data_IF_955767119226
#
_entry.id   IF_955767119226
#
_cell.length_a   1.000
_cell.length_b   1.000
_cell.length_c   1.000
_cell.angle_alpha   90.00
_cell.angle_beta   90.00
_cell.angle_gamma   90.00
#
_symmetry.space_group_name_H-M   'P 1'
#
loop_
_entity.id
_entity.type
_entity.pdbx_description
1 polymer ?
#
# COMPACT_ATOMS: atom_id res chain seq x y z
N UNK A 1 -67.77 -15.79 10.93
CA UNK A 1 -67.08 -14.67 11.32
C UNK A 1 -66.13 -14.78 12.24
N UNK A 2 -66.34 -15.18 13.35
CA UNK A 2 -65.10 -15.53 14.52
C UNK A 2 -63.78 -16.17 13.89
N UNK A 3 -64.26 -17.83 13.19
CA UNK A 3 -63.25 -18.47 12.59
C UNK A 3 -62.34 -17.54 11.61
N UNK A 4 -62.59 -16.56 10.76
CA UNK A 4 -62.04 -16.03 9.89
C UNK A 4 -61.04 -14.52 10.63
N UNK A 5 -61.22 -14.54 11.41
CA UNK A 5 -61.03 -13.38 12.69
C UNK A 5 -59.60 -14.03 13.18
N UNK A 6 -59.56 -14.95 13.75
CA UNK A 6 -58.73 -15.92 14.36
C UNK A 6 -57.30 -16.34 13.05
N UNK A 7 -57.72 -16.97 11.96
CA UNK A 7 -56.64 -17.48 10.98
C UNK A 7 -56.37 -16.03 10.72
N UNK A 8 -56.36 -14.81 10.73
CA UNK A 8 -55.94 -13.44 9.97
C UNK A 8 -55.11 -13.00 11.38
N UNK A 9 -55.48 -13.30 12.67
CA UNK A 9 -54.75 -12.87 13.45
C UNK A 9 -53.46 -13.58 13.71
N UNK A 10 -53.43 -14.64 13.22
CA UNK A 10 -52.53 -15.76 13.82
C UNK A 10 -51.60 -15.51 12.47
N UNK A 11 -52.00 -15.67 11.21
CA UNK A 11 -51.04 -15.10 10.00
C UNK A 11 -50.42 -14.17 10.64
N UNK A 12 -51.02 -12.94 11.19
CA UNK A 12 -50.32 -11.60 11.30
C UNK A 12 -49.15 -11.82 12.40
N UNK A 13 -49.74 -12.75 13.37
CA UNK A 13 -48.35 -12.96 14.83
C UNK A 13 -47.31 -14.06 13.84
N UNK A 14 -47.25 -14.04 12.81
CA UNK A 14 -46.57 -15.36 12.68
C UNK A 14 -45.70 -14.58 11.63
N UNK A 15 -46.10 -13.39 10.49
CA UNK A 15 -45.16 -12.64 10.31
C UNK A 15 -44.51 -11.51 10.92
N UNK A 16 -44.83 -11.41 12.01
CA UNK A 16 -44.60 -10.28 12.57
C UNK A 16 -43.17 -10.91 13.55
N UNK A 17 -43.39 -12.35 14.14
CA UNK A 17 -42.21 -13.08 14.78
C UNK A 17 -41.32 -13.73 13.72
N UNK A 18 -41.47 -13.72 12.30
CA UNK A 18 -40.35 -13.82 11.24
C UNK A 18 -39.97 -12.73 11.26
N UNK A 19 -40.37 -11.82 11.14
CA UNK A 19 -39.67 -10.20 11.22
C UNK A 19 -38.44 -10.41 11.64
N UNK A 20 -39.08 -10.08 13.18
CA UNK A 20 -38.04 -10.27 14.46
C UNK A 20 -37.24 -10.91 14.31
N UNK A 21 -36.87 -12.23 14.52
CA UNK A 21 -36.74 -12.99 13.96
C UNK A 21 -35.21 -12.71 12.99
N UNK A 22 -35.43 -12.78 11.99
CA UNK A 22 -34.76 -11.89 10.60
C UNK A 22 -34.05 -10.42 11.04
N UNK A 23 -34.63 -9.07 11.55
CA UNK A 23 -34.27 -8.11 12.80
C UNK A 23 -32.85 -9.13 13.66
N UNK A 24 -33.10 -9.67 14.58
CA UNK A 24 -32.12 -10.27 15.51
C UNK A 24 -30.93 -11.15 15.16
N UNK A 25 -31.27 -11.77 14.08
CA UNK A 25 -30.47 -12.40 12.54
C UNK A 25 -29.16 -11.35 12.67
N UNK A 26 -29.81 -10.37 11.95
CA UNK A 26 -29.47 -9.37 11.18
C UNK A 26 -28.17 -8.62 12.03
N UNK A 27 -28.61 -7.90 13.65
CA UNK A 27 -28.03 -7.79 14.43
C UNK A 27 -26.49 -8.76 14.37
N UNK A 28 -26.96 -9.97 14.66
CA UNK A 28 -26.06 -10.69 15.44
C UNK A 28 -24.55 -10.84 14.20
N UNK A 29 -25.08 -10.60 12.90
CA UNK A 29 -24.32 -11.13 11.98
C UNK A 29 -23.28 -9.07 11.62
N UNK A 30 -23.71 -8.57 12.53
CA UNK A 30 -23.37 -7.09 12.17
C UNK A 30 -22.21 -7.17 13.50
N UNK A 31 -22.80 -8.10 14.77
CA UNK A 31 -21.92 -7.71 15.91
C UNK A 31 -20.71 -8.72 16.24
N UNK A 32 -19.34 -8.36 14.84
CA UNK A 32 -17.99 -8.72 14.90
C UNK A 32 -17.64 -7.33 15.49
N UNK A 33 -17.54 -7.65 16.93
CA UNK A 33 -17.00 -6.51 17.77
C UNK A 33 -15.34 -6.71 17.89
N UNK A 34 -15.16 -5.80 17.86
CA UNK A 34 -13.29 -6.16 17.38
C UNK A 34 -12.53 -6.87 18.54
N UNK A 35 -12.21 -8.27 18.31
CA UNK A 35 -11.50 -9.03 19.55
C UNK A 35 -10.26 -8.27 19.87
N UNK A 36 -9.85 -7.75 21.03
CA UNK A 36 -8.97 -7.63 21.52
C UNK A 36 -7.66 -8.50 21.04
N UNK A 37 -6.71 -8.34 20.39
CA UNK A 37 -5.58 -8.91 19.81
C UNK A 37 -4.67 -8.85 20.99
N UNK A 38 -4.53 -9.73 21.61
CA UNK A 38 -4.02 -10.92 22.66
C UNK A 38 -3.25 -11.55 22.05
N UNK A 39 -1.87 -11.67 21.29
CA UNK A 39 -1.31 -12.85 20.52
C UNK A 39 0.37 -12.32 20.36
N UNK A 40 0.40 -13.34 21.62
CA UNK A 40 1.87 -13.85 21.79
C UNK A 40 2.17 -14.49 20.30
N UNK A 41 3.62 -13.90 19.55
CA UNK A 41 4.02 -14.02 18.39
C UNK A 41 4.97 -15.64 18.58
N UNK A 42 4.46 -16.59 17.68
CA UNK A 42 5.50 -17.68 17.83
C UNK A 42 6.77 -17.15 16.63
N UNK A 43 7.81 -17.04 17.13
CA UNK A 43 9.23 -16.80 16.08
C UNK A 43 9.54 -18.01 16.03
N UNK A 44 9.36 -18.38 15.27
CA UNK A 44 9.70 -19.72 14.02
C UNK A 44 11.26 -19.08 13.33
N UNK A 45 12.00 -20.38 13.41
CA UNK A 45 13.38 -20.16 13.09
C UNK A 45 13.73 -19.61 11.45
N UNK A 46 14.57 -19.03 11.98
CA UNK A 46 14.78 -18.45 10.51
C UNK A 46 15.77 -19.46 9.60
N UNK A 47 15.58 -19.84 8.40
CA UNK A 47 16.13 -20.41 7.49
C UNK A 47 16.19 -19.82 6.32
N UNK A 48 17.43 -18.78 6.25
CA UNK A 48 18.03 -18.48 4.81
C UNK A 48 19.12 -17.81 5.44
N UNK A 49 20.10 -18.08 4.97
CA UNK A 49 21.87 -17.78 4.98
C UNK A 49 21.48 -16.23 3.95
N UNK A 50 22.37 -15.00 4.89
CA UNK A 50 23.16 -14.33 4.24
C UNK A 50 23.99 -14.17 3.15
N UNK A 51 23.74 -14.19 1.86
CA UNK A 51 25.07 -13.78 0.74
C UNK A 51 25.79 -12.75 1.07
N UNK A 52 27.31 -12.38 1.43
CA UNK A 52 28.25 -11.99 1.36
C UNK A 52 28.24 -10.72 -0.11
N UNK A 53 28.36 -9.48 -0.02
CA UNK A 53 28.37 -9.01 -1.16
C UNK A 53 29.70 -8.76 -1.72
N UNK A 54 29.98 -9.38 -2.24
CA UNK A 54 31.42 -9.54 -3.38
C UNK A 54 31.63 -7.61 -3.87
N UNK A 55 32.65 -7.54 -3.02
CA UNK A 55 32.81 -6.29 -2.85
C UNK A 55 33.63 -6.05 -5.36
N UNK A 56 32.97 -5.50 -5.78
CA UNK A 56 33.37 -5.05 -7.23
C UNK A 56 34.37 -4.33 -7.51
N UNK A 57 35.15 -4.39 -8.54
CA UNK A 57 36.31 -3.53 -8.47
C UNK A 57 36.41 -2.25 -8.72
N UNK A 58 37.20 -1.46 -8.03
CA UNK A 58 37.18 0.50 -7.97
C UNK A 58 37.62 0.73 -8.67
N UNK A 59 37.29 1.82 -9.49
CA UNK A 59 37.92 2.59 -10.71
C UNK A 59 39.56 3.03 -10.54
N UNK A 60 40.57 2.64 -11.23
CA UNK A 60 41.68 2.86 -11.12
C UNK A 60 41.73 4.35 -11.63
N UNK A 61 41.83 5.29 -11.06
CA UNK A 61 42.54 7.09 -11.24
C UNK A 61 43.87 6.89 -12.63
N UNK A 62 43.76 7.06 -13.91
CA UNK A 62 45.11 7.17 -15.04
C UNK A 62 45.32 8.77 -14.52
N UNK A 63 46.30 9.12 -14.64
CA UNK A 63 47.37 9.84 -13.76
C UNK A 63 47.93 11.06 -15.44
N UNK A 64 47.47 12.20 -15.37
CA UNK A 64 48.39 13.13 -15.63
C UNK A 64 48.85 13.26 -16.89
N UNK A 65 48.80 13.80 -17.89
CA UNK A 65 49.24 14.14 -18.81
C UNK A 65 50.20 15.59 -18.67
N UNK A 66 51.45 15.20 -18.45
CA UNK A 66 53.13 16.72 -18.41
C UNK A 66 52.83 17.43 -19.23
N UNK A 67 52.45 19.00 -19.05
CA UNK A 67 52.41 20.25 -19.31
C UNK A 67 53.39 20.60 -19.17
N UNK A 68 54.12 20.99 -20.28
CA UNK A 68 55.50 21.96 -20.78
C UNK A 68 55.19 23.45 -20.12
N UNK A 69 56.03 24.02 -19.73
CA UNK A 69 55.78 25.78 -19.31
C UNK A 69 56.40 26.27 -20.26
N UNK A 70 55.61 27.37 -21.17
CA UNK A 70 56.36 28.59 -21.61
C UNK A 70 55.81 29.77 -21.06
N UNK A 71 56.04 30.98 -20.92
CA UNK A 71 56.00 31.94 -20.22
C UNK A 71 55.27 33.23 -20.27
N UNK A 72 55.37 33.43 -19.13
CA UNK A 72 54.67 35.19 -18.34
C UNK A 72 54.25 35.76 -19.08
N UNK A 73 53.19 36.13 -19.41
CA UNK A 73 52.79 37.97 -19.82
C UNK A 73 51.69 38.33 -18.61
N UNK A 74 51.88 39.71 -18.00
CA UNK A 74 51.42 40.27 -17.11
C UNK A 74 50.11 40.66 -17.14
N UNK A 75 48.98 41.34 -16.49
CA UNK A 75 47.75 40.93 -16.29
C UNK A 75 47.00 42.27 -17.12
N UNK A 76 46.02 42.07 -17.41
CA UNK A 76 44.96 43.68 -17.85
C UNK A 76 43.76 43.27 -17.12
N UNK A 77 43.24 44.03 -16.27
CA UNK A 77 42.56 44.26 -15.09
C UNK A 77 40.84 44.34 -15.74
N UNK A 78 40.38 42.70 -15.91
CA UNK A 78 39.50 42.44 -15.81
C UNK A 78 37.58 42.74 -14.90
N UNK A 79 37.13 43.83 -14.90
CA UNK A 79 36.08 44.25 -13.07
C UNK A 79 36.18 42.67 -12.94
N UNK A 80 35.48 42.73 -11.82
CA UNK A 80 35.01 41.64 -11.07
C UNK A 80 33.68 42.00 -10.91
N UNK A 81 33.12 41.08 -11.86
CA UNK A 81 31.39 41.42 -11.57
C UNK A 81 31.44 40.53 -10.39
N UNK A 82 30.89 40.85 -9.34
CA UNK A 82 30.46 39.76 -7.87
C UNK A 82 29.20 39.49 -8.38
N UNK A 83 29.68 37.89 -8.67
CA UNK A 83 28.21 36.94 -8.82
C UNK A 83 27.97 36.24 -7.18
N UNK A 84 26.69 37.15 -6.99
CA UNK A 84 25.82 36.82 -5.70
C UNK A 84 25.11 35.73 -5.60
N UNK A 85 26.08 34.92 -5.42
CA UNK A 85 25.67 33.21 -5.14
C UNK A 85 24.19 33.56 -4.39
N UNK A 86 23.23 33.38 -4.93
CA UNK A 86 21.48 33.26 -3.92
C UNK A 86 22.07 31.34 -3.63
N UNK A 87 21.92 32.02 -2.27
CA UNK A 87 22.23 30.64 -1.26
C UNK A 87 20.05 30.16 -1.51
N UNK A 88 20.53 28.90 -1.78
CA UNK A 88 19.73 28.16 -2.14
C UNK A 88 18.17 27.92 -1.08
N UNK A 89 16.98 28.13 -1.16
CA UNK A 89 15.58 28.54 -0.42
C UNK A 89 15.21 27.10 -0.29
N UNK A 90 15.72 26.70 0.94
CA UNK A 90 15.31 25.28 1.18
C UNK A 90 13.87 24.80 1.08
N UNK A 91 13.10 23.56 0.20
CA UNK A 91 11.99 24.09 0.18
C UNK A 91 11.51 22.40 0.60
N UNK A 92 10.29 23.16 2.03
CA UNK A 92 9.81 22.27 3.00
C UNK A 92 9.87 20.74 2.19
N UNK A 93 10.10 19.60 3.15
CA UNK A 93 9.35 18.12 2.77
C UNK A 93 7.94 18.11 3.26
N UNK A 94 7.93 17.46 2.20
CA UNK A 94 6.24 17.44 2.16
C UNK A 94 5.68 16.20 3.72
N UNK A 95 5.10 16.74 4.38
CA UNK A 95 4.65 16.43 5.69
C UNK A 95 3.06 15.68 5.34
N UNK A 96 2.41 14.73 5.98
CA UNK A 96 1.50 14.15 6.01
C UNK A 96 0.25 15.45 5.87
N UNK A 97 -0.69 15.14 5.65
CA UNK A 97 -1.89 16.28 6.11
C UNK A 97 -2.46 15.87 7.25
N UNK A 98 -3.51 16.43 7.76
CA UNK A 98 -4.25 16.56 9.16
C UNK A 98 -4.86 15.09 9.18
N UNK A 99 -5.54 14.83 8.15
CA UNK A 99 -6.53 13.52 7.84
C UNK A 99 -5.62 12.02 8.28
N UNK A 100 -4.52 12.32 7.20
CA UNK A 100 -3.59 11.04 7.54
C UNK A 100 -2.75 11.08 8.83
N UNK A 101 -2.55 11.99 9.73
CA UNK A 101 -2.30 12.44 11.27
C UNK A 101 -3.45 11.89 11.85
N UNK A 102 -4.37 12.33 11.84
CA UNK A 102 -5.40 11.76 12.71
C UNK A 102 -5.86 10.20 12.38
N UNK A 103 -5.93 9.87 11.61
CA UNK A 103 -6.20 8.35 11.15
C UNK A 103 -5.34 7.23 11.89
N UNK A 104 -3.61 7.83 11.40
CA UNK A 104 -2.51 6.97 12.28
C UNK A 104 -2.53 7.07 13.93
N UNK A 105 -2.76 8.14 13.97
CA UNK A 105 -2.85 8.53 15.53
C UNK A 105 -4.21 7.58 16.47
N UNK A 106 -4.74 7.52 16.04
CA UNK A 106 -6.50 6.93 16.24
C UNK A 106 -5.67 5.26 15.87
N UNK A 107 -4.89 4.87 15.27
CA UNK A 107 -4.52 3.41 15.22
C UNK A 107 -3.51 3.27 15.90
N UNK A 108 -2.88 3.91 16.71
CA UNK A 108 -1.83 3.89 17.89
C UNK A 108 -0.26 4.27 17.51
N UNK A 109 -0.13 4.65 16.30
CA UNK A 109 0.96 4.92 15.26
C UNK A 109 1.28 6.05 15.12
N UNK A 110 2.43 6.79 15.54
CA UNK A 110 3.18 7.49 15.81
C UNK A 110 3.18 8.01 13.98
N UNK A 111 2.38 9.19 14.28
CA UNK A 111 2.74 10.62 13.27
C UNK A 111 3.69 10.88 12.51
N UNK A 112 4.74 11.24 13.14
CA UNK A 112 5.83 11.46 12.86
C UNK A 112 7.52 10.38 12.61
N UNK A 113 6.49 9.21 13.32
CA UNK A 113 7.24 7.99 12.60
C UNK A 113 7.52 7.38 10.79
N UNK A 114 7.77 6.00 10.43
CA UNK A 114 7.15 5.29 9.62
C UNK A 114 6.42 4.66 9.75
N UNK A 115 5.39 4.92 8.41
CA UNK A 115 3.90 3.90 7.82
C UNK A 115 3.63 3.97 6.83
N UNK A 116 2.76 3.12 6.59
CA UNK A 116 1.45 2.96 5.26
C UNK A 116 0.02 3.10 5.65
N UNK A 117 -0.31 4.15 4.74
CA UNK A 117 -1.60 4.09 4.61
C UNK A 117 -2.47 3.83 3.20
N UNK A 118 -3.16 2.94 3.34
CA UNK A 118 -4.44 2.33 2.36
C UNK A 118 -5.56 3.29 2.67
N UNK A 119 -6.33 3.86 1.74
CA UNK A 119 -7.21 4.60 1.26
C UNK A 119 -7.65 3.95 0.41
N UNK A 120 -8.91 3.13 0.51
CA UNK A 120 -9.38 2.54 -0.51
C UNK A 120 -10.34 3.15 -1.13
N UNK A 121 -11.03 4.17 -0.44
CA UNK A 121 -11.88 5.23 -1.57
C UNK A 121 -10.71 5.98 -2.10
N UNK A 122 -9.94 6.48 -1.99
CA UNK A 122 -8.84 7.33 -2.77
C UNK A 122 -8.41 6.68 -3.51
N UNK A 123 -8.46 5.11 -3.07
CA UNK A 123 -7.53 4.34 -4.50
C UNK A 123 -6.13 4.86 -4.30
N UNK A 124 -5.58 5.10 -2.94
CA UNK A 124 -4.06 5.74 -3.05
C UNK A 124 -4.03 5.05 -1.43
N UNK A 125 -2.64 4.74 -1.90
CA UNK A 125 -1.64 4.10 -0.92
C UNK A 125 -0.38 5.57 -0.02
N UNK A 126 -0.05 5.91 0.92
CA UNK A 126 0.41 6.89 1.12
C UNK A 126 1.42 6.35 2.32
N UNK A 127 3.11 6.42 2.10
CA UNK A 127 3.91 5.78 2.31
C UNK A 127 5.02 6.92 3.19
N UNK A 128 4.80 6.97 4.28
CA UNK A 128 5.58 8.06 5.02
C UNK A 128 6.92 7.62 5.60
N UNK A 129 7.69 8.11 5.65
CA UNK A 129 9.27 7.86 6.41
C UNK A 129 9.51 9.06 7.55
N UNK A 130 9.40 8.51 8.79
CA UNK A 130 10.23 9.73 9.76
C UNK A 130 9.29 11.37 9.10
N UNK A 131 7.91 10.82 9.30
CA UNK A 131 7.44 11.93 9.44
C UNK A 131 7.11 12.70 7.71
N UNK A 132 7.67 12.55 7.21
CA UNK A 132 7.77 12.92 5.33
C UNK A 132 7.38 12.07 4.53
N UNK A 133 6.15 12.50 3.53
CA UNK A 133 5.70 11.83 2.57
C UNK A 133 6.84 11.10 2.27
N UNK A 134 7.10 10.30 1.62
CA UNK A 134 8.59 9.53 0.40
C UNK A 134 7.61 9.41 -0.99
N UNK A 135 6.84 8.84 -0.74
CA UNK A 135 5.86 8.58 -1.70
C UNK A 135 4.33 8.17 -1.56
N UNK A 136 3.55 8.35 -2.97
CA UNK A 136 2.09 8.44 -2.86
C UNK A 136 1.99 6.99 -4.28
N UNK A 137 1.40 5.96 -4.25
CA UNK A 137 0.98 5.00 -4.97
C UNK A 137 -0.24 5.22 -5.67
N UNK A 138 -0.47 5.01 -6.79
CA UNK A 138 -1.82 4.66 -7.20
C UNK A 138 -1.95 2.58 -7.07
N UNK A 139 -3.06 2.73 -6.36
CA UNK A 139 -3.49 1.37 -6.41
C UNK A 139 -4.78 0.65 -7.05
N UNK A 140 -4.97 -0.89 -6.79
CA UNK A 140 -6.24 -1.10 -6.65
C UNK A 140 -6.33 -2.36 -5.99
N UNK A 141 -7.31 -2.05 -4.45
CA UNK A 141 -7.91 -3.25 -3.74
C UNK A 141 -8.87 -3.97 -4.36
N UNK A 142 -9.56 -4.56 -3.23
CA UNK A 142 -10.33 -5.63 -4.01
C UNK A 142 -11.91 -5.25 -3.93
N UNK A 143 -12.37 -5.72 -5.52
CA UNK A 143 -13.49 -5.36 -5.48
C UNK A 143 -14.90 -5.70 -4.82
N UNK A 144 -15.58 -4.97 -4.36
CA UNK A 144 -16.69 -5.24 -3.26
C UNK A 144 -17.89 -5.27 -3.54
N UNK A 145 -18.04 -4.81 -5.08
CA UNK A 145 -19.20 -4.92 -5.88
C UNK A 145 -19.60 -6.46 -6.36
N UNK A 146 -17.98 -7.23 -6.38
CA UNK A 146 -17.92 -8.81 -6.31
C UNK A 146 -17.81 -9.99 -5.22
N UNK A 147 -17.80 -9.03 -4.07
CA UNK A 147 -17.80 -9.53 -2.71
C UNK A 147 -16.38 -9.64 -2.46
N UNK A 148 -15.25 -9.43 -3.30
CA UNK A 148 -13.66 -9.42 -3.19
C UNK A 148 -13.82 -8.58 -2.35
N UNK A 149 -13.81 -7.71 -1.18
CA UNK A 149 -13.65 -7.11 -0.44
C UNK A 149 -12.08 -7.07 0.16
N UNK A 150 -11.21 -5.58 0.19
CA UNK A 150 -10.03 -5.98 1.28
C UNK A 150 -10.42 -5.25 2.85
N UNK A 151 -10.35 -5.88 3.19
CA UNK A 151 -10.81 -5.86 4.61
C UNK A 151 -10.25 -4.11 5.06
N UNK A 152 -10.64 -3.41 5.96
CA UNK A 152 -9.99 -2.72 7.03
C UNK A 152 -9.35 -3.58 8.19
N UNK A 153 -7.90 -2.74 7.69
CA UNK A 153 -7.30 -3.56 8.67
C UNK A 153 -5.98 -2.48 9.76
N UNK A 154 -5.37 -2.64 10.82
CA UNK A 154 -4.21 -2.58 11.32
C UNK A 154 -3.18 -3.52 11.80
N UNK A 155 -1.71 -3.10 11.42
CA UNK A 155 -1.08 -4.49 11.71
C UNK A 155 0.47 -3.82 11.36
N UNK A 156 1.14 -5.21 10.89
CA UNK A 156 2.46 -4.86 10.56
C UNK A 156 2.56 -5.44 8.82
N UNK A 157 3.23 -5.10 8.14
CA UNK A 157 3.97 -5.77 6.98
C UNK A 157 4.86 -6.70 7.31
N UNK A 158 4.21 -7.74 6.87
CA UNK A 158 4.90 -9.31 7.04
C UNK A 158 6.17 -9.85 6.11
N UNK A 159 6.32 -10.77 5.33
CA UNK A 159 7.55 -11.65 4.85
C UNK A 159 7.07 -11.18 3.29
N UNK A 160 8.72 -11.02 2.64
CA UNK A 160 8.59 -11.05 1.22
C UNK A 160 8.25 -12.41 0.86
N UNK A 161 7.66 -12.61 -0.31
CA UNK A 161 6.87 -13.53 -1.16
C UNK A 161 7.40 -13.76 -2.55
N UNK A 162 8.11 -12.68 -3.03
CA UNK A 162 8.23 -12.76 -4.20
C UNK A 162 7.57 -13.15 -5.50
N UNK A 163 7.67 -13.56 -6.04
CA UNK A 163 6.68 -14.15 -7.54
C UNK A 163 5.93 -15.40 -6.77
N UNK A 164 4.23 -14.83 -7.12
CA UNK A 164 3.35 -16.01 -6.99
C UNK A 164 2.50 -15.89 -7.94
N UNK A 165 1.54 -16.80 -8.03
CA UNK A 165 0.73 -16.95 -8.97
C UNK A 165 -0.59 -18.03 -8.68
N UNK A 166 -1.55 -17.53 -9.11
CA UNK A 166 -2.85 -17.98 -8.59
C UNK A 166 -3.74 -16.85 -9.78
N UNK A 167 -5.07 -18.25 -9.57
CA UNK A 167 -6.05 -17.87 -11.22
C UNK A 167 -5.87 -17.62 -12.63
N UNK A 168 -4.61 -18.41 -12.67
CA UNK A 168 -3.93 -18.52 -14.16
C UNK A 168 -3.09 -16.83 -14.18
N UNK A 169 -2.88 -16.25 -13.29
CA UNK A 169 -2.00 -15.25 -13.84
C UNK A 169 -0.63 -15.34 -12.50
N UNK A 170 0.24 -14.64 -12.78
CA UNK A 170 1.41 -14.07 -11.59
C UNK A 170 1.92 -12.40 -11.32
N UNK A 171 2.08 -12.67 -10.39
CA UNK A 171 2.55 -11.40 -9.72
C UNK A 171 3.80 -11.31 -8.92
N UNK A 172 4.32 -10.41 -9.00
CA UNK A 172 5.88 -9.99 -8.24
C UNK A 172 5.70 -9.19 -7.59
N UNK A 173 6.68 -9.26 -6.43
CA UNK A 173 7.36 -7.83 -5.36
C UNK A 173 6.09 -8.50 -4.13
N UNK A 174 5.43 -9.68 -3.83
CA UNK A 174 4.66 -9.96 -3.16
C UNK A 174 5.37 -9.29 -1.49
N UNK A 175 4.34 -8.81 -0.87
CA UNK A 175 4.27 -8.63 0.57
C UNK A 175 3.00 -9.35 1.37
N UNK A 176 3.15 -9.97 2.54
CA UNK A 176 2.24 -10.67 2.74
C UNK A 176 1.59 -9.58 4.21
N UNK A 177 0.37 -9.46 4.15
CA UNK A 177 -0.17 -8.48 5.29
C UNK A 177 -1.08 -9.30 6.26
N UNK A 178 -2.14 -10.06 6.15
CA UNK A 178 -2.56 -10.95 6.74
C UNK A 178 -3.68 -12.23 6.05
N UNK A 179 -4.01 -12.82 6.83
CA UNK A 179 -5.14 -14.02 5.90
C UNK A 179 -7.10 -13.20 6.13
N UNK A 180 -7.22 -13.62 5.25
CA UNK A 180 -9.05 -13.15 5.36
C UNK A 180 -9.35 -14.77 4.65
N UNK A 181 -10.29 -14.20 3.20
CA UNK A 181 -10.89 -15.04 2.59
C UNK A 181 -9.60 -16.07 1.75
N UNK A 182 -8.52 -15.06 1.92
CA UNK A 182 -7.37 -15.70 1.14
C UNK A 182 -6.04 -14.68 1.62
N UNK A 183 -5.08 -15.09 1.50
CA UNK A 183 -4.37 -13.81 1.98
C UNK A 183 -3.64 -13.03 1.17
N UNK A 184 -4.43 -11.80 1.98
CA UNK A 184 -3.92 -9.98 1.57
C UNK A 184 -2.82 -9.74 1.55
N UNK A 185 -2.31 -9.46 0.24
CA UNK A 185 -0.83 -9.25 -0.26
C UNK A 185 -0.90 -8.14 -0.60
N UNK A 186 0.17 -7.08 -0.29
CA UNK A 186 0.65 -5.90 -1.62
C UNK A 186 1.49 -6.52 -2.77
N UNK A 187 1.00 -6.31 -3.94
CA UNK A 187 2.17 -6.75 -4.86
C UNK A 187 1.92 -6.18 -6.46
N UNK A 188 2.67 -6.57 -7.06
CA UNK A 188 2.65 -6.15 -8.53
C UNK A 188 1.34 -5.79 -9.42
N UNK A 189 1.00 -5.22 -9.93
CA UNK A 189 -0.10 -5.40 -11.11
C UNK A 189 -0.17 -7.03 -11.82
N UNK A 190 -1.37 -7.87 -11.64
CA UNK A 190 -0.99 -9.68 -12.56
C UNK A 190 -0.64 -9.40 -13.38
N UNK A 191 0.35 -10.12 -14.36
CA UNK A 191 0.66 -10.51 -15.39
C UNK A 191 0.30 -12.04 -15.67
N UNK A 192 -0.12 -12.04 -17.04
CA UNK A 192 0.34 -12.95 -18.08
C UNK A 192 1.78 -13.10 -19.05
N UNK A 193 2.59 -14.06 -19.09
CA UNK A 193 3.58 -14.25 -20.06
C UNK A 193 3.15 -14.29 -21.39
N UNK A 194 3.14 -13.65 -22.31
CA UNK A 194 3.47 -14.10 -23.88
C UNK A 194 4.59 -14.98 -24.03
N UNK A 195 4.51 -15.38 -25.53
CA UNK A 195 5.41 -16.50 -25.87
C UNK A 195 6.61 -16.26 -26.23
N UNK A 196 6.97 -14.51 -25.94
CA UNK A 196 8.28 -14.13 -25.91
C UNK A 196 8.84 -14.12 -24.73
N UNK A 197 8.36 -14.14 -23.94
CA UNK A 197 8.56 -14.22 -22.64
C UNK A 197 8.18 -12.45 -21.84
N UNK A 198 7.79 -11.60 -22.60
CA UNK A 198 7.36 -10.74 -22.13
C UNK A 198 6.45 -10.54 -20.95
N UNK A 199 5.95 -9.50 -19.95
CA UNK A 199 4.92 -9.66 -18.96
C UNK A 199 3.95 -8.48 -19.33
N UNK A 200 2.85 -9.28 -20.01
CA UNK A 200 1.58 -8.61 -20.04
C UNK A 200 0.81 -8.25 -18.73
N UNK A 201 1.06 -7.10 -18.62
CA UNK A 201 0.40 -6.51 -16.83
C UNK A 201 -1.32 -6.35 -17.49
N UNK A 202 -2.25 -6.53 -16.08
CA UNK A 202 -3.72 -6.46 -16.32
C UNK A 202 -4.22 -5.58 -15.11
N UNK A 203 -5.44 -4.40 -15.50
CA UNK A 203 -5.66 -3.77 -14.72
C UNK A 203 -4.77 -2.81 -14.28
N UNK A 204 -3.81 -2.36 -15.05
CA UNK A 204 -3.02 -1.19 -15.00
C UNK A 204 -3.84 0.28 -15.10
N UNK A 205 -5.05 0.22 -15.95
CA UNK A 205 -5.96 1.08 -16.06
C UNK A 205 -6.75 1.43 -14.34
N UNK A 206 -6.88 0.38 -13.72
CA UNK A 206 -7.91 0.25 -12.60
C UNK A 206 -7.25 0.93 -11.07
N UNK A 207 -5.51 1.09 -10.95
CA UNK A 207 -5.18 1.68 -10.76
C UNK A 207 -4.97 3.30 -10.33
N UNK A 208 -5.69 3.30 -9.55
CA UNK A 208 -6.02 4.73 -8.42
C UNK A 208 -7.35 5.31 -9.20
N UNK A 209 -7.93 4.23 -9.74
CA UNK A 209 -9.43 4.66 -10.08
C UNK A 209 -10.46 3.62 -9.41
N UNK A 210 -10.15 2.35 -9.46
CA UNK A 210 -11.12 2.13 -8.61
C UNK A 210 -11.02 0.62 -8.29
N UNK A 211 -11.19 0.06 -7.17
CA UNK A 211 -10.85 -1.39 -6.65
C UNK A 211 -11.13 -2.49 -7.48
N UNK A 212 -10.59 -3.35 -8.32
CA UNK A 212 -10.72 -4.49 -8.90
C UNK A 212 -10.38 -5.68 -8.61
N UNK A 213 -9.33 -5.55 -7.92
CA UNK A 213 -8.68 -7.01 -7.08
C UNK A 213 -9.51 -8.08 -6.57
N UNK A 214 -8.96 -9.08 -6.41
CA UNK A 214 -10.20 -9.98 -5.27
C UNK A 214 -9.12 -10.27 -3.89
N UNK A 215 -8.68 -9.16 -3.45
CA UNK A 215 -8.66 -8.51 -1.73
C UNK A 215 -7.01 -8.16 -1.81
N UNK A 216 -6.44 -8.72 -2.06
CA UNK A 216 -5.08 -7.90 -2.57
C UNK A 216 -4.79 -6.08 -3.01
N UNK A 217 -3.59 -5.80 -2.68
CA UNK A 217 -3.27 -4.38 -3.09
C UNK A 217 -2.14 -4.61 -3.90
N UNK A 218 -2.74 -4.02 -5.26
CA UNK A 218 -2.05 -4.40 -6.24
C UNK A 218 -1.74 -2.93 -6.38
N UNK A 219 -0.15 -2.66 -7.07
CA UNK A 219 0.60 -1.60 -7.25
C UNK A 219 1.49 -1.68 -8.44
N UNK A 220 1.25 -0.30 -9.23
CA UNK A 220 2.20 -0.46 -10.61
C UNK A 220 3.33 -1.43 -10.60
N UNK A 221 4.10 -2.06 -11.14
CA UNK A 221 5.63 -2.87 -11.50
C UNK A 221 6.85 -2.17 -11.10
N UNK A 222 6.66 -0.92 -11.35
CA UNK A 222 7.92 0.09 -10.79
C UNK A 222 7.41 0.18 -9.51
N UNK A 223 5.98 0.69 -9.50
CA UNK A 223 6.23 0.95 -7.61
C UNK A 223 6.12 -0.47 -6.80
N UNK A 224 6.14 -1.62 -7.10
CA UNK A 224 6.34 -3.04 -6.55
C UNK A 224 8.00 -2.67 -6.52
N UNK A 225 8.81 -2.76 -7.45
CA UNK A 225 10.01 -2.70 -7.28
C UNK A 225 10.42 -1.81 -6.37
N UNK A 226 9.85 -0.43 -6.33
CA UNK A 226 10.64 0.42 -5.19
C UNK A 226 9.85 -0.19 -4.05
N UNK A 227 8.57 -0.42 -3.97
CA UNK A 227 8.22 -0.86 -2.76
C UNK A 227 9.38 -1.73 -1.76
N UNK A 228 9.62 -2.62 -2.74
CA UNK A 228 10.10 -3.83 -2.04
C UNK A 228 12.15 -3.50 -1.78
N UNK A 229 12.66 -2.96 -2.66
CA UNK A 229 14.19 -1.81 -2.12
C UNK A 229 13.81 -1.15 -0.96
N UNK A 230 12.73 -0.92 -0.68
CA UNK A 230 12.44 0.34 0.01
C UNK A 230 12.89 -0.40 1.30
N UNK A 231 12.46 -1.94 1.37
CA UNK A 231 12.20 -2.48 2.45
C UNK A 231 10.67 -2.20 3.56
N UNK A 232 9.87 -2.91 3.45
CA UNK A 232 8.91 -2.54 3.95
C UNK A 232 8.30 -3.56 5.49
N UNK A 233 9.54 -4.30 5.80
CA UNK A 233 8.70 -5.60 6.59
C UNK A 233 8.99 -4.64 8.36
N UNK A 234 8.04 -5.84 8.47
CA UNK A 234 7.99 -4.73 9.45
C UNK A 234 7.48 -3.21 10.37
N UNK A 235 6.68 -2.64 8.80
CA UNK A 235 6.61 -1.42 8.95
C UNK A 235 4.85 -1.29 9.62
N UNK A 236 4.15 -0.20 10.39
CA UNK A 236 3.28 -0.10 10.27
C UNK A 236 2.09 0.16 9.48
N UNK A 237 1.00 -0.49 9.32
CA UNK A 237 -0.01 -0.23 8.13
C UNK A 237 -1.24 -0.05 8.44
N UNK A 238 -2.46 1.03 7.85
CA UNK A 238 -3.86 1.08 8.65
C UNK A 238 -4.09 1.08 6.93
N UNK A 239 -5.46 -0.01 7.07
CA UNK A 239 -6.33 -0.29 5.62
C UNK A 239 -7.17 0.08 5.77
N UNK A 240 -7.72 1.54 5.04
CA UNK A 240 -9.04 2.17 5.85
C UNK A 240 -9.82 1.45 5.22
N UNK A 241 -11.15 1.62 5.64
CA UNK A 241 -12.74 1.02 5.02
C UNK A 241 -13.07 1.18 3.66
N UNK A 242 -13.47 0.39 3.32
CA UNK A 242 -14.23 0.84 2.04
C UNK A 242 -15.47 1.39 2.53
N UNK A 243 -16.20 2.18 1.94
CA UNK A 243 -17.55 3.01 2.25
C UNK A 243 -18.01 3.29 1.00
N UNK A 244 -18.24 3.36 -0.04
CA UNK A 244 -18.50 3.46 -0.73
C UNK A 244 -17.83 4.73 -2.11
N UNK A 245 -16.84 4.81 -1.41
CA UNK A 245 -15.96 5.82 -2.50
C UNK A 245 -16.29 6.92 -3.22
N UNK A 246 -15.59 7.56 -3.31
CA UNK A 246 -16.04 9.28 -4.35
C UNK A 246 -15.34 8.92 -5.70
N UNK A 247 -14.74 7.40 -5.94
CA UNK A 247 -14.13 7.22 -7.02
C UNK A 247 -15.33 7.16 -8.06
N UNK A 248 -16.61 7.65 -8.27
CA UNK A 248 -17.89 7.29 -8.79
C UNK A 248 -18.37 8.78 -9.65
N UNK A 249 -17.48 10.27 -9.03
CA UNK A 249 -17.59 11.47 -9.62
C UNK A 249 -16.06 11.53 -10.41
N UNK A 250 -16.92 10.97 -12.08
CA UNK A 250 -15.33 11.17 -13.34
C UNK A 250 -15.99 11.04 -14.58
#
# INVERSE_FOLDING_TARGET
MRRLLRTGLLLAVAVVATLAVWQVASLLVNSQALAPVTGQYYVGASWMATPTPTAGPSPTATVLMTATPLPTSLPEATPEIQTVEAEPTAVPLPTPDSFVVDVVSRAGIDPAGTFVLVNQNAQRMTIVKDGVVVRELAISTGDPDRGWYTPAWTGRIGEYWGTFSANGVSADNAWYLFKAGGSILIHSAPYTQAEDGSKLYQGMDDLGVFPASRGCIRISPDDATWFTDWGPYDVPIVILPWDGGTGREG
#
